data_IF_111608395577
#
_entry.id   IF_111608395577
#
_cell.length_a   1.000
_cell.length_b   1.000
_cell.length_c   1.000
_cell.angle_alpha   90.00
_cell.angle_beta   90.00
_cell.angle_gamma   90.00
#
_symmetry.space_group_name_H-M   'P 1'
#
loop_
_entity.id
_entity.type
_entity.pdbx_description
1 polymer ?
#
# COMPACT_ATOMS: atom_id res chain seq x y z
N UNK A 1 7.80 -19.74 17.74
CA UNK A 1 8.18 -18.59 19.30
C UNK A 1 8.33 -17.43 18.38
N UNK A 2 7.13 -16.63 19.25
CA UNK A 2 6.75 -15.16 18.62
C UNK A 2 7.86 -14.19 19.24
N UNK A 3 8.74 -14.04 19.12
CA UNK A 3 9.66 -12.88 20.02
C UNK A 3 9.22 -11.73 18.87
N UNK A 4 8.53 -10.91 20.14
CA UNK A 4 8.18 -9.54 20.35
C UNK A 4 9.29 -8.79 19.81
N UNK A 5 9.17 -7.48 18.87
CA UNK A 5 10.13 -6.82 18.61
C UNK A 5 10.29 -5.84 19.24
N UNK A 6 12.16 -6.17 20.11
CA UNK A 6 12.16 -5.30 21.31
C UNK A 6 13.02 -3.88 20.35
N UNK A 7 12.74 -2.80 20.81
CA UNK A 7 12.57 -1.57 20.33
C UNK A 7 14.48 -1.21 20.49
N UNK A 8 15.04 -2.00 21.39
CA UNK A 8 16.37 -1.71 21.46
C UNK A 8 17.48 -2.72 20.57
N UNK A 9 17.07 -4.09 20.63
CA UNK A 9 17.67 -4.47 19.10
C UNK A 9 17.28 -3.94 17.99
N UNK A 10 16.05 -3.74 17.72
CA UNK A 10 15.72 -2.90 16.17
C UNK A 10 16.18 -1.28 15.94
N UNK A 11 16.92 -0.96 17.13
CA UNK A 11 17.51 0.34 17.16
C UNK A 11 19.28 0.10 16.49
N UNK A 12 19.45 -0.76 16.99
CA UNK A 12 21.47 -1.44 16.81
C UNK A 12 21.02 -1.81 15.25
N UNK A 13 19.88 -2.79 14.91
CA UNK A 13 20.27 -3.34 13.77
C UNK A 13 19.96 -2.26 12.69
N UNK A 14 19.32 -1.22 12.65
CA UNK A 14 18.68 -0.12 12.10
C UNK A 14 20.34 0.94 11.84
N UNK A 15 20.82 0.94 12.75
CA UNK A 15 22.38 1.10 12.74
C UNK A 15 22.99 1.06 11.84
N UNK A 16 23.19 -0.17 11.99
CA UNK A 16 24.13 -1.07 11.40
C UNK A 16 23.99 -0.95 9.97
N UNK A 17 22.61 -1.49 9.77
CA UNK A 17 22.18 -1.40 8.22
C UNK A 17 22.72 0.08 7.61
N UNK A 18 22.35 1.06 7.96
CA UNK A 18 22.53 2.82 7.72
C UNK A 18 24.53 3.05 8.00
N UNK A 19 25.36 1.65 8.35
CA UNK A 19 26.77 1.83 7.90
C UNK A 19 27.22 0.89 7.13
N UNK A 20 26.86 -0.14 7.19
CA UNK A 20 26.82 -1.72 6.05
C UNK A 20 26.32 -1.47 4.89
N UNK A 21 24.89 -0.69 4.44
CA UNK A 21 23.63 -0.35 3.08
C UNK A 21 23.51 -1.54 3.13
N UNK A 22 23.85 -2.73 3.52
CA UNK A 22 23.07 -3.76 3.78
C UNK A 22 21.56 -3.95 4.78
N UNK A 23 21.12 -4.96 4.31
CA UNK A 23 19.68 -5.07 5.25
C UNK A 23 20.39 -6.33 5.75
N UNK A 24 20.14 -6.45 6.93
CA UNK A 24 20.34 -8.22 7.79
C UNK A 24 19.20 -8.70 7.71
N UNK A 25 19.13 -10.41 7.58
CA UNK A 25 17.92 -10.98 7.86
C UNK A 25 16.82 -10.83 8.72
N UNK A 26 17.81 -10.59 10.36
CA UNK A 26 16.82 -10.08 11.22
C UNK A 26 15.72 -8.43 10.70
N UNK A 27 16.45 -7.71 10.50
CA UNK A 27 16.16 -6.42 9.99
C UNK A 27 14.88 -6.62 9.46
N UNK A 28 14.78 -7.12 7.96
CA UNK A 28 14.15 -7.90 7.54
C UNK A 28 12.76 -8.66 7.90
N UNK A 29 13.13 -9.65 9.24
CA UNK A 29 12.15 -10.30 9.75
C UNK A 29 11.46 -9.26 10.89
N UNK A 30 12.36 -8.65 11.81
CA UNK A 30 11.25 -7.41 12.36
C UNK A 30 10.23 -6.69 11.79
N UNK A 31 11.05 -6.18 10.40
CA UNK A 31 10.27 -5.08 9.90
C UNK A 31 8.89 -5.61 9.19
N UNK A 32 8.91 -6.94 8.57
CA UNK A 32 7.83 -7.94 8.61
C UNK A 32 6.83 -8.08 9.32
N UNK A 33 7.37 -8.32 10.86
CA UNK A 33 6.53 -8.76 11.81
C UNK A 33 5.32 -7.15 12.10
N UNK A 34 6.43 -6.18 12.12
CA UNK A 34 5.43 -4.84 12.70
C UNK A 34 4.72 -4.90 11.39
N UNK A 35 4.87 -5.09 10.25
CA UNK A 35 3.80 -5.04 8.69
C UNK A 35 2.88 -5.70 9.22
N UNK A 36 2.84 -6.64 10.01
CA UNK A 36 1.61 -8.07 9.82
C UNK A 36 0.96 -7.69 11.33
N UNK A 37 1.52 -7.53 12.08
CA UNK A 37 0.83 -6.81 13.16
C UNK A 37 -0.13 -5.82 13.23
N UNK A 38 0.40 -5.23 12.63
CA UNK A 38 -0.09 -3.54 12.01
C UNK A 38 -1.67 -3.84 10.83
N UNK A 39 -1.19 -4.94 9.98
CA UNK A 39 -2.28 -5.34 9.05
C UNK A 39 -3.54 -6.13 10.06
N UNK A 40 -2.99 -6.31 10.86
CA UNK A 40 -4.04 -7.25 11.48
C UNK A 40 -5.64 -6.41 12.67
N UNK A 41 -4.72 -5.04 12.35
CA UNK A 41 -5.61 -4.18 13.38
C UNK A 41 -7.02 -3.38 12.59
N UNK A 42 -7.81 -3.21 13.51
CA UNK A 42 -9.45 -3.10 12.75
C UNK A 42 -9.45 -2.68 11.51
N UNK A 43 -8.76 -1.43 11.17
CA UNK A 43 -8.50 -0.93 10.53
C UNK A 43 -8.20 -1.37 8.76
N UNK A 44 -7.26 -2.06 9.01
CA UNK A 44 -6.74 -3.32 8.01
C UNK A 44 -7.27 -4.67 7.60
N UNK A 45 -7.68 -5.04 8.83
CA UNK A 45 -7.69 -6.43 8.90
C UNK A 45 -8.71 -6.88 8.10
N UNK A 46 -9.82 -6.04 7.36
CA UNK A 46 -11.12 -6.53 6.67
C UNK A 46 -10.75 -6.41 5.01
N UNK A 47 -9.57 -6.29 4.66
CA UNK A 47 -9.24 -6.11 3.31
C UNK A 47 -8.63 -7.59 2.69
N UNK A 48 -9.01 -8.27 1.42
CA UNK A 48 -8.91 -9.23 1.03
C UNK A 48 -7.26 -9.13 0.27
N UNK A 49 -6.85 -8.60 0.06
CA UNK A 49 -5.66 -7.94 -0.26
C UNK A 49 -4.25 -7.90 0.75
N UNK A 50 -5.03 -8.50 1.93
CA UNK A 50 -3.48 -8.44 2.68
C UNK A 50 -2.76 -8.22 2.92
N UNK A 51 -2.07 -9.49 2.29
CA UNK A 51 -0.51 -10.04 1.52
C UNK A 51 0.10 -9.36 0.86
N UNK A 52 -0.53 -8.62 -0.07
CA UNK A 52 0.10 -7.93 -1.27
C UNK A 52 0.53 -6.10 -0.58
N UNK A 53 -0.49 -6.13 0.43
CA UNK A 53 -0.18 -4.64 1.10
C UNK A 53 0.71 -4.53 2.08
N UNK A 54 0.93 -5.84 2.75
CA UNK A 54 2.17 -6.08 3.35
C UNK A 54 3.64 -5.99 2.95
N UNK A 55 3.92 -6.69 1.53
CA UNK A 55 4.40 -6.89 0.90
C UNK A 55 4.77 -5.25 0.55
N UNK A 56 3.83 -4.32 -0.29
CA UNK A 56 4.37 -2.94 -0.64
C UNK A 56 5.12 -2.16 0.97
N UNK A 57 4.11 -2.11 1.90
CA UNK A 57 4.51 -1.64 3.26
C UNK A 57 6.09 -1.78 3.81
N UNK A 58 6.59 -3.38 3.37
CA UNK A 58 8.03 -3.84 3.61
C UNK A 58 9.11 -2.90 2.63
N UNK A 59 8.35 -3.23 1.12
CA UNK A 59 9.32 -2.76 -0.04
C UNK A 59 9.27 -1.05 0.26
N UNK A 60 8.09 -0.32 1.27
CA UNK A 60 8.32 1.10 1.36
C UNK A 60 9.35 1.39 2.57
N UNK A 61 9.19 0.64 3.48
CA UNK A 61 10.30 0.64 4.83
C UNK A 61 11.70 0.90 4.29
N UNK A 62 12.07 -0.11 3.58
CA UNK A 62 13.15 -0.63 3.12
C UNK A 62 13.66 0.42 2.42
N UNK A 63 12.80 0.68 1.35
CA UNK A 63 12.93 2.09 0.55
C UNK A 63 13.45 3.39 1.35
N UNK A 64 12.82 3.92 2.41
CA UNK A 64 13.13 4.85 3.43
C UNK A 64 13.34 4.57 4.68
N UNK A 65 13.92 3.97 5.01
CA UNK A 65 15.05 3.36 6.15
C UNK A 65 16.02 3.69 6.17
N UNK A 66 16.84 3.95 5.05
CA UNK A 66 17.86 4.85 5.50
C UNK A 66 18.00 6.39 5.36
N UNK A 67 16.83 7.05 5.51
CA UNK A 67 16.64 8.57 6.15
C UNK A 67 16.39 8.50 7.28
N UNK A 68 16.56 7.53 7.77
CA UNK A 68 16.24 6.99 9.94
C UNK A 68 17.51 8.08 10.27
N UNK A 69 17.39 9.47 11.16
CA UNK A 69 17.96 9.47 12.10
C UNK A 69 18.12 9.53 13.35
N UNK A 70 19.16 8.29 13.87
CA UNK A 70 19.29 8.22 15.61
C UNK A 70 19.25 9.83 16.58
N UNK A 71 20.03 10.63 16.33
CA UNK A 71 19.81 11.74 16.62
C UNK A 71 18.98 12.63 16.65
N UNK A 72 17.86 12.51 15.89
CA UNK A 72 16.32 13.06 16.02
C UNK A 72 15.25 12.31 16.86
N UNK A 73 15.14 10.98 16.26
CA UNK A 73 14.77 10.22 16.71
C UNK A 73 14.72 8.81 17.29
N UNK A 74 15.26 8.34 18.88
CA UNK A 74 15.75 7.02 19.46
C UNK A 74 14.60 6.20 19.43
N UNK A 75 13.51 6.30 18.66
CA UNK A 75 12.35 5.44 18.30
C UNK A 75 12.40 4.82 17.13
N UNK A 76 13.03 3.86 16.70
CA UNK A 76 13.24 3.41 15.17
C UNK A 76 11.64 2.46 14.81
N UNK A 77 10.79 2.01 16.09
CA UNK A 77 9.95 1.58 15.68
C UNK A 77 8.32 2.19 15.42
N UNK A 78 8.27 3.40 16.06
CA UNK A 78 7.57 4.69 15.76
C UNK A 78 7.64 4.85 14.14
N UNK A 79 8.80 5.09 13.10
CA UNK A 79 8.91 5.72 12.19
C UNK A 79 8.98 4.41 11.29
N UNK A 80 9.25 3.16 11.75
CA UNK A 80 8.80 2.17 10.86
C UNK A 80 7.18 2.00 10.70
N UNK A 81 6.36 2.29 11.84
CA UNK A 81 4.95 2.04 12.10
C UNK A 81 4.56 2.65 11.29
N UNK A 82 4.75 4.13 10.78
CA UNK A 82 4.53 5.37 10.08
C UNK A 82 4.73 4.89 8.95
N UNK A 83 5.78 4.59 8.32
CA UNK A 83 6.26 4.04 6.84
C UNK A 83 4.63 2.86 6.13
N UNK A 84 4.95 2.03 7.34
CA UNK A 84 4.15 0.95 6.97
C UNK A 84 2.64 1.81 6.84
N UNK A 85 1.83 2.39 7.70
CA UNK A 85 0.55 2.52 7.97
C UNK A 85 0.14 4.00 6.57
N UNK A 86 1.83 4.57 6.25
CA UNK A 86 1.19 5.31 4.64
C UNK A 86 0.87 4.64 3.69
N UNK A 87 1.73 3.07 3.59
CA UNK A 87 1.96 2.73 2.58
C UNK A 87 0.84 1.80 2.48
N UNK A 88 0.58 1.07 3.78
CA UNK A 88 -1.35 0.72 3.62
C UNK A 88 -2.24 1.56 2.92
N UNK A 89 -2.18 2.86 3.22
CA UNK A 89 -2.95 3.87 2.77
C UNK A 89 -3.38 3.97 1.25
N UNK A 90 -1.95 4.38 0.89
CA UNK A 90 -1.62 4.58 -0.51
C UNK A 90 -1.74 2.75 -1.14
N UNK A 91 -1.78 1.95 -0.83
CA UNK A 91 -2.19 0.91 -1.27
C UNK A 91 -4.02 0.62 -1.35
N UNK A 92 -4.69 0.88 -0.39
CA UNK A 92 -6.09 0.96 -0.27
C UNK A 92 -6.55 1.60 -1.39
N UNK A 93 -5.63 2.92 -1.36
CA UNK A 93 -6.47 4.35 -2.71
C UNK A 93 -5.81 3.40 -4.27
N UNK A 94 -5.02 2.89 -3.91
CA UNK A 94 -4.77 2.65 -5.67
C UNK A 94 -5.34 1.54 -5.94
N UNK A 95 -5.76 -0.07 -5.02
CA UNK A 95 -7.11 -0.90 -4.95
C UNK A 95 -8.13 -0.06 -5.21
N UNK A 96 -8.45 0.65 -4.63
CA UNK A 96 -10.04 1.48 -4.94
C UNK A 96 -10.03 1.94 -6.35
N UNK A 97 -9.10 2.64 -6.68
CA UNK A 97 -8.97 3.28 -8.21
C UNK A 97 -8.75 1.81 -9.24
N UNK A 98 -8.04 0.67 -8.68
CA UNK A 98 -8.23 -0.24 -9.63
C UNK A 98 -9.55 -0.58 -10.30
N UNK A 99 -10.41 -0.77 -9.08
CA UNK A 99 -11.69 -1.36 -8.66
C UNK A 99 -12.84 -0.61 -9.85
N UNK A 100 -12.51 0.82 -9.19
CA UNK A 100 -13.49 1.87 -10.21
C UNK A 100 -12.96 1.57 -11.73
N UNK A 101 -12.29 1.67 -11.91
CA UNK A 101 -11.66 1.41 -13.51
C UNK A 101 -12.40 0.09 -14.23
N UNK A 102 -12.09 -0.85 -13.49
CA UNK A 102 -12.40 -2.15 -13.78
C UNK A 102 -14.15 -2.26 -13.76
N UNK A 103 -14.58 -1.32 -12.83
CA UNK A 103 -16.33 -1.04 -12.43
C UNK A 103 -16.78 -0.31 -14.22
N UNK A 104 -15.84 0.87 -14.50
CA UNK A 104 -16.44 1.55 -15.60
C UNK A 104 -16.69 0.77 -16.86
N UNK A 105 -15.22 -0.19 -16.88
CA UNK A 105 -14.65 -1.08 -17.98
C UNK A 105 -15.93 -1.66 -18.42
N UNK A 106 -16.44 -2.57 -17.54
CA UNK A 106 -17.69 -3.53 -17.21
C UNK A 106 -19.23 -2.30 -17.72
N UNK A 107 -19.31 -1.77 -17.48
CA UNK A 107 -20.02 -0.42 -17.59
C UNK A 107 -20.57 -0.21 -19.36
N UNK A 108 -19.34 0.49 -19.33
CA UNK A 108 -18.65 0.31 -20.95
C UNK A 108 -19.01 -0.61 -22.23
N UNK A 109 -18.98 -1.63 -21.21
CA UNK A 109 -18.82 -2.73 -22.44
C UNK A 109 -20.10 -3.69 -22.60
N UNK A 110 -21.40 -2.76 -21.77
CA UNK A 110 -22.68 -3.45 -22.65
C UNK A 110 -22.77 -3.15 -23.65
N UNK A 111 -23.05 -4.26 -24.91
CA UNK A 111 -23.41 -4.46 -25.88
C UNK A 111 -25.06 -3.70 -26.08
N UNK A 112 -24.62 -2.76 -26.81
CA UNK A 112 -26.35 -2.30 -26.70
C UNK A 112 -26.86 -3.27 -28.02
N UNK A 113 -27.73 -4.32 -27.28
CA UNK A 113 -28.60 -5.23 -28.32
C UNK A 113 -29.42 -4.31 -28.78
N UNK A 114 -28.58 -3.06 -30.00
CA UNK A 114 -29.86 -2.62 -30.48
C UNK A 114 -30.46 -3.64 -31.45
N UNK A 115 -31.35 -3.88 -31.53
CA UNK A 115 -32.59 -4.78 -32.29
C UNK A 115 -32.26 -4.86 -34.03
N UNK A 116 -31.07 -3.97 -33.82
CA UNK A 116 -31.48 -3.52 -35.70
C UNK A 116 -30.00 -3.43 -35.97
N UNK A 117 -29.39 -4.62 -37.04
CA UNK A 117 -28.07 -5.08 -37.49
C UNK A 117 -27.11 -5.64 -36.63
N UNK A 118 -26.81 -6.67 -37.34
CA UNK A 118 -25.78 -8.33 -36.51
C UNK A 118 -24.66 -7.12 -36.71
N UNK A 119 -24.16 -6.11 -35.93
CA UNK A 119 -23.22 -5.27 -35.96
C UNK A 119 -22.55 -5.76 -34.48
N UNK A 120 -21.97 -6.27 -34.15
CA UNK A 120 -20.64 -6.39 -32.86
C UNK A 120 -19.97 -5.15 -32.95
N UNK A 121 -20.37 -3.34 -32.61
CA UNK A 121 -19.48 -2.31 -31.93
C UNK A 121 -19.05 -3.07 -30.65
N UNK A 122 -17.59 -3.30 -30.79
CA UNK A 122 -17.01 -3.29 -29.48
C UNK A 122 -16.05 -1.84 -29.35
N UNK A 123 -16.51 -0.50 -28.59
CA UNK A 123 -15.82 0.19 -28.80
C UNK A 123 -14.70 0.00 -27.45
N UNK A 124 -13.70 0.21 -27.75
CA UNK A 124 -12.37 0.09 -27.12
C UNK A 124 -12.35 1.21 -26.09
N UNK A 125 -11.76 0.69 -24.93
CA UNK A 125 -11.64 1.73 -23.36
C UNK A 125 -11.56 2.74 -23.56
N UNK A 126 -12.03 3.55 -23.28
CA UNK A 126 -12.16 5.27 -24.03
C UNK A 126 -11.40 5.84 -22.45
N UNK A 127 -10.14 5.85 -22.25
CA UNK A 127 -9.05 6.77 -21.56
C UNK A 127 -9.37 7.86 -21.28
N UNK A 128 -10.17 9.01 -22.06
CA UNK A 128 -10.81 10.03 -21.36
C UNK A 128 -11.80 10.29 -20.15
N UNK A 129 -12.73 9.07 -20.32
CA UNK A 129 -13.13 8.52 -19.11
C UNK A 129 -12.33 8.26 -17.65
N UNK A 130 -11.47 7.88 -17.82
CA UNK A 130 -10.65 7.00 -16.71
C UNK A 130 -9.82 8.00 -16.18
N UNK A 131 -9.99 9.48 -17.21
CA UNK A 131 -8.93 10.51 -16.30
C UNK A 131 -9.53 11.15 -14.88
N UNK A 132 -9.06 11.02 -13.65
CA UNK A 132 -9.16 11.42 -12.68
C UNK A 132 -10.10 12.39 -12.75
N UNK A 133 -11.66 12.15 -12.56
CA UNK A 133 -12.61 13.42 -12.49
C UNK A 133 -11.88 14.49 -11.10
N UNK A 134 -11.40 15.75 -11.83
CA UNK A 134 -11.25 16.38 -10.39
C UNK A 134 -12.07 16.30 -9.43
N UNK A 135 -11.26 16.26 -8.16
CA UNK A 135 -12.25 16.21 -7.03
C UNK A 135 -12.85 17.31 -6.25
N UNK A 136 -13.97 17.03 -7.06
CA UNK A 136 -14.99 18.47 -6.64
C UNK A 136 -14.74 18.72 -4.60
N UNK A 137 -14.71 19.40 -4.22
CA UNK A 137 -14.24 19.36 -2.69
C UNK A 137 -15.49 19.28 -2.48
N UNK A 138 -15.48 18.12 -1.52
CA UNK A 138 -16.72 17.87 -0.36
C UNK A 138 -16.67 19.28 0.63
N UNK A 139 -16.76 20.04 0.07
CA UNK A 139 -17.59 21.16 1.14
C UNK A 139 -18.40 21.14 1.73
N UNK A 140 -18.51 20.24 2.97
CA UNK A 140 -19.59 20.72 3.87
C UNK A 140 -19.77 19.17 4.92
N UNK A 141 -19.12 20.00 5.71
CA UNK A 141 -19.15 18.86 7.40
C UNK A 141 -19.08 20.10 8.40
#
# INVERSE_FOLDING_TARGET
MAHYVVNKELLAEVIQFKEDGFMSEELGNMITMIAQNLANKGNFAGYTWKRDMIGEAVLTCVKYLKNFNPEKSTNPFAYITTICRNAFINYIRKQKRHSYIKDNCYKNLDPFMEHHNENFVCRGINYELLAPVEKVKDTDM
#
